data_IF_289486182062
#
_entry.id   IF_289486182062
#
_cell.length_a   1.000
_cell.length_b   1.000
_cell.length_c   1.000
_cell.angle_alpha   90.00
_cell.angle_beta   90.00
_cell.angle_gamma   90.00
#
_symmetry.space_group_name_H-M   'P 1'
#
loop_
_entity.id
_entity.type
_entity.pdbx_description
1 polymer ?
#
# COMPACT_ATOMS: atom_id res chain seq x y z
N UNK A 1 11.98 -15.01 16.53
CA UNK A 1 10.68 -15.43 16.65
C UNK A 1 10.76 -16.87 15.89
N UNK A 2 9.40 -17.39 15.17
CA UNK A 2 9.58 -18.62 14.69
C UNK A 2 9.60 -18.20 13.42
N UNK A 3 9.05 -17.22 12.86
CA UNK A 3 8.90 -16.09 11.49
C UNK A 3 10.55 -15.90 11.20
N UNK A 4 11.38 -15.23 12.08
CA UNK A 4 12.58 -14.36 11.59
C UNK A 4 13.30 -15.12 10.35
N UNK A 5 13.10 -16.29 10.02
CA UNK A 5 13.83 -16.65 9.01
C UNK A 5 12.95 -16.29 7.60
N UNK A 6 12.26 -16.02 7.39
CA UNK A 6 10.83 -16.01 6.15
C UNK A 6 11.32 -14.65 6.25
N UNK A 7 11.56 -14.04 4.86
CA UNK A 7 12.06 -13.07 4.39
C UNK A 7 10.84 -12.07 3.38
N UNK A 8 9.76 -12.95 3.12
CA UNK A 8 8.55 -12.19 2.79
C UNK A 8 7.84 -11.59 3.86
N UNK A 9 7.90 -12.01 5.36
CA UNK A 9 7.90 -11.44 6.35
C UNK A 9 8.49 -10.45 6.92
N UNK A 10 9.70 -10.64 6.78
CA UNK A 10 10.88 -9.52 7.14
C UNK A 10 10.81 -8.24 6.50
N UNK A 11 10.78 -8.36 4.80
CA UNK A 11 10.00 -7.18 4.32
C UNK A 11 8.87 -6.55 4.15
N UNK A 12 8.13 -7.37 4.69
CA UNK A 12 6.71 -6.93 5.30
C UNK A 12 6.21 -6.09 6.21
N UNK A 13 6.08 -4.50 5.93
CA UNK A 13 6.23 -3.47 6.77
C UNK A 13 4.93 -3.81 7.40
N UNK A 14 5.31 -2.76 8.55
CA UNK A 14 4.57 -2.80 9.99
C UNK A 14 3.94 -1.82 9.48
N UNK A 15 1.75 -1.78 10.11
CA UNK A 15 0.58 -1.42 9.16
C UNK A 15 0.58 -0.04 9.19
N UNK A 16 1.36 0.50 10.53
CA UNK A 16 1.07 2.01 11.19
C UNK A 16 2.70 2.85 10.83
N UNK A 17 3.75 2.30 11.22
CA UNK A 17 5.10 2.95 11.08
C UNK A 17 5.50 2.91 9.40
N UNK A 18 5.27 1.87 8.72
CA UNK A 18 5.73 1.48 7.40
C UNK A 18 7.29 1.05 7.09
N UNK A 19 7.46 0.74 8.53
CA UNK A 19 9.13 0.40 8.51
C UNK A 19 9.03 -1.27 8.14
N UNK A 20 10.67 -1.83 7.83
CA UNK A 20 10.51 -3.21 7.66
C UNK A 20 11.78 -3.81 7.60
N UNK A 21 12.25 -4.86 8.22
CA UNK A 21 13.40 -5.42 8.28
C UNK A 21 13.95 -4.90 9.54
N UNK A 22 13.16 -4.32 10.93
CA UNK A 22 13.60 -4.14 12.21
C UNK A 22 12.22 -4.41 12.94
N UNK A 23 12.98 -4.15 14.41
CA UNK A 23 12.35 -3.65 15.38
C UNK A 23 12.85 -2.60 15.90
N UNK A 24 12.11 -1.69 16.58
CA UNK A 24 12.19 -0.47 17.01
C UNK A 24 11.49 -0.35 18.60
N UNK A 25 11.95 0.65 19.57
CA UNK A 25 10.98 0.97 20.34
C UNK A 25 10.20 2.34 19.72
N UNK A 26 8.85 1.78 19.85
CA UNK A 26 7.74 3.29 19.74
C UNK A 26 7.72 3.91 20.53
N UNK A 27 7.52 5.41 20.58
CA UNK A 27 7.40 6.29 21.53
C UNK A 27 6.45 7.55 21.07
N UNK A 28 5.63 8.54 22.28
CA UNK A 28 5.13 9.36 21.58
C UNK A 28 5.79 10.07 21.14
N UNK A 29 5.11 11.10 20.23
CA UNK A 29 5.36 12.50 20.00
C UNK A 29 5.79 13.67 20.92
N UNK A 30 4.99 13.74 21.74
CA UNK A 30 5.32 13.92 23.32
C UNK A 30 6.49 13.41 24.08
N UNK A 31 6.76 12.19 24.25
CA UNK A 31 8.01 11.67 25.00
C UNK A 31 9.23 11.98 24.00
N UNK A 32 9.16 12.01 22.92
CA UNK A 32 10.25 12.19 22.35
C UNK A 32 10.71 13.56 22.02
N UNK A 33 9.72 14.45 21.88
CA UNK A 33 10.05 15.95 22.50
C UNK A 33 11.01 16.27 23.58
N UNK A 34 10.34 15.91 24.45
CA UNK A 34 10.95 16.04 26.05
C UNK A 34 11.96 14.91 26.35
N UNK A 35 12.74 14.24 26.00
CA UNK A 35 13.69 13.47 25.50
C UNK A 35 14.83 13.52 24.48
N UNK A 36 14.36 14.55 23.94
CA UNK A 36 15.05 14.72 22.93
C UNK A 36 15.62 13.98 21.45
N UNK A 37 14.88 12.97 21.14
CA UNK A 37 14.72 11.93 20.26
C UNK A 37 13.84 12.87 18.83
N UNK A 38 14.21 12.43 17.57
CA UNK A 38 14.44 12.25 16.33
C UNK A 38 14.24 10.95 15.03
N UNK A 39 13.65 11.27 14.57
CA UNK A 39 13.30 10.80 12.84
C UNK A 39 13.53 11.55 12.02
N UNK A 40 14.75 12.23 11.13
CA UNK A 40 14.86 13.22 10.37
C UNK A 40 14.31 12.46 8.76
N UNK A 41 13.88 12.97 8.19
CA UNK A 41 13.78 12.51 6.55
C UNK A 41 14.87 12.76 6.18
N UNK A 42 15.95 11.91 5.15
CA UNK A 42 16.94 13.01 4.46
C UNK A 42 16.56 13.32 2.92
N UNK A 43 17.42 13.28 2.00
CA UNK A 43 17.15 14.16 0.86
C UNK A 43 16.59 13.14 0.08
N UNK A 44 16.81 12.06 0.00
CA UNK A 44 16.40 10.69 -0.81
C UNK A 44 15.02 10.01 -0.02
N UNK A 45 14.36 10.83 0.65
CA UNK A 45 12.90 10.38 1.24
C UNK A 45 12.97 9.10 2.63
N UNK A 46 14.68 8.56 2.84
CA UNK A 46 14.57 7.62 3.44
C UNK A 46 14.71 8.36 5.10
N UNK A 47 13.98 7.67 5.90
CA UNK A 47 14.19 7.53 7.69
C UNK A 47 14.92 7.30 8.15
N UNK A 48 15.89 8.45 9.09
CA UNK A 48 16.76 8.15 10.34
C UNK A 48 16.09 8.05 11.45
N UNK A 49 16.92 7.66 12.35
CA UNK A 49 16.13 7.61 13.65
C UNK A 49 17.75 7.40 15.44
N UNK A 50 17.47 8.07 15.88
CA UNK A 50 18.40 7.89 16.90
C UNK A 50 18.33 6.68 17.83
N UNK A 51 19.15 6.51 18.54
CA UNK A 51 19.29 5.04 19.52
C UNK A 51 18.97 5.28 20.80
N UNK A 52 18.19 4.24 21.81
CA UNK A 52 17.71 4.47 22.50
C UNK A 52 18.43 3.07 23.29
N UNK A 53 18.89 3.27 25.17
CA UNK A 53 19.03 2.74 25.86
C UNK A 53 17.75 2.16 26.64
N UNK A 54 17.18 0.96 27.08
CA UNK A 54 16.01 0.68 27.89
C UNK A 54 16.68 -0.13 28.78
N UNK A 55 16.38 0.15 29.33
CA UNK A 55 16.58 -0.71 30.95
C UNK A 55 15.13 -0.57 31.69
N UNK A 56 14.91 -1.79 32.11
CA UNK A 56 14.05 -2.33 32.78
C UNK A 56 14.41 -4.10 33.64
N UNK A 57 14.05 -3.63 35.12
CA UNK A 57 14.44 -5.05 35.74
C UNK A 57 15.82 -5.55 35.94
N UNK A 58 16.66 -4.69 35.81
CA UNK A 58 18.05 -4.67 35.92
C UNK A 58 18.48 -5.43 34.29
N UNK A 59 18.00 -5.05 33.25
CA UNK A 59 18.46 -5.75 31.95
C UNK A 59 17.92 -4.51 30.65
N UNK A 60 19.37 -4.67 29.91
CA UNK A 60 19.49 -3.40 29.15
C UNK A 60 19.42 -4.06 27.83
N UNK A 61 18.59 -2.93 27.02
CA UNK A 61 19.12 -3.12 25.25
C UNK A 61 19.03 -1.78 24.71
N UNK A 62 19.86 -1.41 23.88
CA UNK A 62 20.10 -0.68 23.42
C UNK A 62 19.11 -1.33 21.75
N UNK A 63 18.20 0.35 21.38
CA UNK A 63 16.91 -0.35 20.22
C UNK A 63 17.11 1.13 19.36
N UNK A 64 16.57 1.41 18.01
CA UNK A 64 16.17 2.56 17.36
C UNK A 64 14.92 2.84 18.05
N UNK A 65 15.03 3.99 17.66
CA UNK A 65 13.17 4.60 18.01
C UNK A 65 12.86 5.23 17.10
N UNK A 66 11.39 5.03 16.89
CA UNK A 66 10.37 5.28 15.91
C UNK A 66 9.04 6.18 17.04
N UNK A 67 9.22 6.97 16.11
CA UNK A 67 8.47 8.16 16.89
C UNK A 67 6.53 8.10 15.90
N UNK A 68 6.54 7.60 16.83
CA UNK A 68 4.93 7.06 16.43
C UNK A 68 3.46 8.23 16.93
N UNK A 69 3.32 8.80 15.84
CA UNK A 69 1.29 9.44 16.21
C UNK A 69 0.92 8.33 16.56
N UNK A 70 -0.14 9.23 18.27
CA UNK A 70 -1.42 8.56 18.36
C UNK A 70 -0.75 7.99 19.73
N UNK A 71 0.40 7.73 19.64
CA UNK A 71 0.97 6.76 20.76
C UNK A 71 0.90 7.72 22.52
N UNK A 72 -0.17 7.35 22.84
CA UNK A 72 0.06 7.82 23.86
C UNK A 72 1.11 7.74 25.14
N UNK A 73 1.38 9.63 25.58
CA UNK A 73 2.81 10.13 26.63
C UNK A 73 2.32 9.06 27.60
N UNK A 74 3.63 8.59 27.99
CA UNK A 74 4.14 7.68 29.28
C UNK A 74 3.97 6.17 28.79
N UNK A 75 3.68 6.23 27.46
CA UNK A 75 3.88 4.50 26.93
C UNK A 75 4.84 4.16 26.05
N UNK A 76 5.13 3.17 25.66
CA UNK A 76 5.92 2.39 25.10
C UNK A 76 5.98 0.74 24.38
N UNK A 77 6.22 1.23 22.73
CA UNK A 77 6.15 -0.45 22.42
C UNK A 77 7.45 -1.54 21.92
N UNK A 78 7.73 -2.23 21.79
CA UNK A 78 8.96 -3.21 21.56
C UNK A 78 8.40 -4.40 21.10
N UNK A 79 9.01 -4.52 19.79
CA UNK A 79 8.14 -5.50 19.31
C UNK A 79 9.46 -6.70 19.63
N UNK A 80 8.46 -8.49 19.98
CA UNK A 80 10.16 -9.30 20.32
C UNK A 80 10.11 -10.32 19.02
N UNK A 81 11.26 -10.76 18.85
CA UNK A 81 11.03 -11.98 17.84
C UNK A 81 12.28 -11.11 16.66
N UNK A 82 12.89 -10.06 16.78
CA UNK A 82 14.11 -9.89 16.02
C UNK A 82 15.30 -10.16 17.06
N UNK A 83 16.61 -9.92 16.16
CA UNK A 83 17.69 -10.10 16.87
C UNK A 83 18.25 -11.48 16.76
N UNK A 84 17.77 -12.22 15.87
CA UNK A 84 18.54 -13.63 16.05
C UNK A 84 19.58 -13.36 14.91
N UNK A 85 20.54 -14.12 14.95
CA UNK A 85 21.81 -14.17 14.40
C UNK A 85 22.07 -15.45 13.96
N UNK A 86 22.18 -16.38 14.55
CA UNK A 86 22.93 -18.03 14.38
C UNK A 86 21.43 -18.86 13.26
N UNK A 87 22.30 -19.30 12.20
CA UNK A 87 21.19 -19.99 11.40
C UNK A 87 20.43 -19.39 10.10
N UNK A 88 21.13 -17.72 10.16
CA UNK A 88 20.43 -17.30 9.06
C UNK A 88 21.72 -16.17 8.39
N UNK A 89 21.41 -15.63 6.98
CA UNK A 89 22.52 -15.21 6.54
C UNK A 89 22.52 -13.67 7.26
N UNK A 90 23.65 -13.07 6.36
CA UNK A 90 24.14 -11.89 7.35
C UNK A 90 23.57 -10.34 7.56
N UNK A 91 22.67 -10.67 5.68
CA UNK A 91 21.35 -9.26 5.45
C UNK A 91 20.25 -10.07 6.28
N UNK A 92 19.85 -11.05 6.44
CA UNK A 92 18.80 -11.12 7.63
C UNK A 92 18.85 -11.18 9.14
N UNK A 93 19.78 -11.05 9.71
CA UNK A 93 20.46 -10.72 10.94
C UNK A 93 19.94 -9.09 11.24
N UNK A 94 19.20 -8.71 11.25
CA UNK A 94 18.28 -7.39 11.33
C UNK A 94 17.41 -7.07 12.90
N UNK A 95 17.54 -6.14 13.42
CA UNK A 95 16.67 -5.81 14.39
C UNK A 95 17.22 -6.41 15.37
N UNK A 96 16.92 -6.28 17.01
CA UNK A 96 17.62 -6.31 18.29
C UNK A 96 16.55 -7.75 18.73
N UNK A 97 17.59 -8.19 20.07
CA UNK A 97 16.82 -9.52 20.95
C UNK A 97 16.06 -8.66 21.61
N UNK A 98 14.59 -8.49 21.58
CA UNK A 98 13.71 -7.58 23.34
C UNK A 98 13.47 -8.54 24.10
N UNK A 99 13.66 -10.03 23.73
CA UNK A 99 13.34 -11.15 24.64
C UNK A 99 14.02 -11.24 26.41
N UNK A 100 15.57 -10.50 26.59
CA UNK A 100 15.54 -10.37 27.83
C UNK A 100 14.82 -9.35 28.76
N UNK A 101 14.13 -8.18 28.24
CA UNK A 101 13.49 -7.56 28.98
C UNK A 101 11.84 -8.06 29.22
N UNK A 102 11.82 -9.23 28.40
CA UNK A 102 10.47 -9.79 28.87
C UNK A 102 10.44 -10.81 30.16
N UNK A 103 9.52 -10.74 31.01
CA UNK A 103 9.24 -11.42 31.65
C UNK A 103 8.42 -12.54 32.32
N UNK A 104 8.31 -13.51 32.09
CA UNK A 104 7.61 -14.46 32.51
C UNK A 104 5.90 -14.55 32.16
N UNK A 105 5.42 -14.38 30.76
CA UNK A 105 3.87 -14.33 30.86
C UNK A 105 3.59 -12.80 30.86
N UNK A 106 4.05 -12.06 30.93
CA UNK A 106 3.33 -10.67 30.85
C UNK A 106 4.15 -9.97 30.19
N UNK A 107 3.44 -9.72 29.20
CA UNK A 107 4.05 -8.18 27.74
C UNK A 107 3.80 -6.75 28.22
N UNK A 108 3.92 -6.48 29.55
CA UNK A 108 3.27 -5.53 30.33
C UNK A 108 4.93 -4.92 30.94
N UNK A 109 5.61 -3.96 30.76
CA UNK A 109 6.52 -3.82 32.11
C UNK A 109 6.47 -2.72 32.43
N UNK A 110 7.08 -2.22 34.01
CA UNK A 110 6.61 -0.94 34.53
C UNK A 110 7.72 -0.54 34.66
N UNK A 111 8.04 1.03 34.90
CA UNK A 111 9.07 1.53 35.31
C UNK A 111 10.41 1.79 34.55
N UNK A 112 9.72 1.68 33.47
CA UNK A 112 11.00 1.57 31.76
C UNK A 112 12.25 2.87 32.39
N UNK A 113 13.43 2.75 31.79
CA UNK A 113 13.87 3.87 31.99
C UNK A 113 14.61 4.38 30.75
N UNK A 114 14.58 5.27 29.91
CA UNK A 114 15.36 5.70 28.61
C UNK A 114 16.66 6.12 28.82
N UNK A 115 17.52 6.05 28.36
CA UNK A 115 18.67 6.97 28.19
C UNK A 115 18.71 6.91 26.49
N UNK A 116 19.35 8.30 25.71
CA UNK A 116 19.65 8.34 24.34
C UNK A 116 21.25 7.95 24.32
N UNK A 117 21.56 7.41 23.49
CA UNK A 117 22.88 6.82 22.72
C UNK A 117 23.41 7.41 21.81
N UNK A 118 24.34 7.90 21.67
CA UNK A 118 24.74 8.27 20.58
C UNK A 118 24.91 7.11 19.17
N UNK A 119 24.50 8.02 18.26
CA UNK A 119 24.45 6.88 16.99
C UNK A 119 23.06 7.10 15.57
N UNK A 120 23.33 6.89 14.77
CA UNK A 120 21.84 6.88 13.96
C UNK A 120 21.63 5.66 13.58
N UNK A 121 20.66 5.48 13.43
CA UNK A 121 19.55 4.04 12.70
C UNK A 121 18.98 4.29 11.39
N UNK A 122 19.52 3.86 9.96
CA UNK A 122 18.77 3.81 9.31
C UNK A 122 17.86 2.71 8.83
N UNK A 123 16.49 3.48 9.09
CA UNK A 123 14.79 2.24 8.71
C UNK A 123 14.82 2.43 7.32
N UNK A 124 14.06 1.07 7.19
CA UNK A 124 13.62 1.23 5.42
C UNK A 124 12.03 0.96 5.43
N UNK A 125 11.60 2.15 5.24
CA UNK A 125 10.35 2.68 5.18
C UNK A 125 9.75 2.07 3.90
N UNK A 126 8.69 1.59 3.86
CA UNK A 126 7.96 1.72 2.18
C UNK A 126 7.09 2.75 1.61
N UNK A 127 6.78 3.49 3.23
CA UNK A 127 5.98 4.74 3.20
C UNK A 127 6.54 6.29 3.73
N UNK A 128 6.84 6.89 3.26
CA UNK A 128 7.23 8.16 4.11
C UNK A 128 5.93 9.12 4.40
N UNK A 129 5.41 9.42 3.27
CA UNK A 129 4.54 10.57 3.61
C UNK A 129 3.28 10.09 4.50
N UNK A 130 2.83 10.61 5.37
CA UNK A 130 2.11 10.85 6.69
C UNK A 130 0.77 11.33 6.32
N UNK A 131 0.11 12.11 5.59
CA UNK A 131 -1.33 12.82 5.27
C UNK A 131 -1.25 12.46 3.93
N UNK A 132 -2.77 12.58 3.95
CA UNK A 132 -2.85 12.78 2.17
C UNK A 132 -2.67 14.46 1.46
N UNK A 133 -2.22 15.61 2.50
CA UNK A 133 -1.87 17.01 2.02
C UNK A 133 -3.16 17.55 1.73
N UNK A 134 -4.27 17.52 2.40
CA UNK A 134 -5.69 17.72 1.51
C UNK A 134 -5.99 17.51 -0.12
N UNK A 135 -5.32 16.17 -0.42
CA UNK A 135 -5.76 15.86 -1.50
C UNK A 135 -6.72 14.73 -1.26
N UNK A 136 -8.01 15.30 -1.04
CA UNK A 136 -9.32 14.09 -0.95
C UNK A 136 -9.94 13.32 -1.88
N UNK A 137 -9.36 13.62 -3.60
CA UNK A 137 -9.40 12.44 -4.69
C UNK A 137 -8.70 11.36 -4.79
N UNK A 138 -7.41 10.72 -3.31
CA UNK A 138 -6.81 9.80 -3.20
C UNK A 138 -7.81 8.92 -2.11
N UNK A 139 -7.78 9.67 -1.23
CA UNK A 139 -8.62 8.82 -0.06
C UNK A 139 -10.14 9.43 0.11
N UNK A 140 -11.11 9.20 0.61
CA UNK A 140 -12.45 9.88 0.71
C UNK A 140 -12.63 9.03 1.82
N UNK A 141 -13.40 9.78 2.77
CA UNK A 141 -13.30 9.56 4.11
C UNK A 141 -15.15 10.45 4.70
N UNK A 142 -16.44 9.69 5.00
CA UNK A 142 -17.38 10.49 5.72
C UNK A 142 -17.55 9.76 6.70
N UNK A 143 -18.14 10.50 7.85
CA UNK A 143 -18.58 10.46 9.11
C UNK A 143 -19.67 10.08 9.07
N UNK A 144 -20.35 9.08 9.85
CA UNK A 144 -21.82 8.33 10.11
C UNK A 144 -22.90 8.93 9.84
N UNK A 145 -22.69 10.28 10.46
CA UNK A 145 -23.76 12.04 10.39
C UNK A 145 -23.70 12.47 9.19
N UNK A 146 -22.72 12.08 8.00
CA UNK A 146 -22.74 13.01 6.51
C UNK A 146 -23.16 12.01 5.88
N UNK A 147 -22.99 10.74 6.05
CA UNK A 147 -23.52 9.52 5.41
C UNK A 147 -24.87 9.10 5.28
N UNK A 148 -25.70 9.31 6.12
CA UNK A 148 -27.00 9.33 7.10
C UNK A 148 -27.59 10.59 6.59
N UNK A 149 -27.36 11.80 6.12
CA UNK A 149 -27.93 13.25 6.49
C UNK A 149 -27.41 14.01 5.14
N UNK A 150 -25.84 14.11 4.45
CA UNK A 150 -25.88 14.32 3.52
C UNK A 150 -25.78 13.73 1.69
N UNK A 151 -26.27 14.52 1.07
CA UNK A 151 -26.49 13.41 -0.58
C UNK A 151 -25.28 13.34 -0.68
N UNK A 152 -24.29 12.18 -1.44
CA UNK A 152 -23.27 11.68 -1.18
C UNK A 152 -22.67 12.22 -2.48
N UNK A 153 -23.21 12.93 -3.41
CA UNK A 153 -22.68 13.74 -4.57
C UNK A 153 -23.42 15.64 -4.79
N UNK A 154 -23.58 15.44 -3.74
CA UNK A 154 -23.92 16.76 -3.26
C UNK A 154 -22.66 17.96 -3.82
N UNK A 155 -22.88 18.98 -4.90
CA UNK A 155 -21.23 20.11 -5.50
C UNK A 155 -21.20 20.41 -4.07
N UNK A 156 -21.32 21.24 -3.20
CA UNK A 156 -20.91 21.97 -1.90
C UNK A 156 -20.29 20.78 -0.71
N UNK A 157 -20.87 19.59 -0.56
CA UNK A 157 -20.87 19.25 0.62
C UNK A 157 -20.89 17.65 0.64
N UNK A 158 -20.82 16.93 -0.47
CA UNK A 158 -21.21 15.73 -1.06
C UNK A 158 -20.04 15.07 -0.58
N UNK A 159 -20.31 14.01 0.26
CA UNK A 159 -19.10 13.42 1.06
C UNK A 159 -18.32 12.14 -0.15
N UNK A 160 -19.23 11.89 -1.36
CA UNK A 160 -18.25 11.35 -2.83
C UNK A 160 -18.46 12.49 -3.54
N UNK A 161 -18.55 13.41 -3.90
CA UNK A 161 -18.62 14.44 -4.65
C UNK A 161 -17.23 13.67 -6.07
N UNK A 162 -18.25 14.13 -6.85
CA UNK A 162 -17.36 13.64 -8.12
C UNK A 162 -16.60 14.95 -8.70
N UNK A 163 -15.26 14.59 -9.24
CA UNK A 163 -14.29 15.64 -9.95
C UNK A 163 -14.82 16.45 -10.86
N UNK A 164 -14.62 18.01 -10.34
CA UNK A 164 -15.17 18.82 -11.41
C UNK A 164 -13.74 19.34 -11.99
N UNK A 165 -13.69 20.08 -12.93
CA UNK A 165 -13.01 20.76 -14.04
C UNK A 165 -13.33 21.91 -14.61
N UNK A 166 -12.40 23.07 -14.87
CA UNK A 166 -13.31 23.93 -15.73
C UNK A 166 -12.58 23.64 -17.36
N UNK A 167 -13.69 23.50 -18.16
CA UNK A 167 -14.27 23.60 -19.24
C UNK A 167 -14.82 24.30 -20.05
N UNK A 168 -14.24 25.24 -21.02
CA UNK A 168 -14.93 26.58 -21.83
C UNK A 168 -15.32 27.15 -21.04
N UNK A 169 -14.61 27.61 -19.72
CA UNK A 169 -15.16 28.67 -18.87
C UNK A 169 -16.28 28.58 -17.96
N UNK A 170 -16.79 27.23 -17.83
CA UNK A 170 -17.83 26.46 -17.35
C UNK A 170 -17.34 25.46 -16.27
N UNK A 171 -17.86 25.24 -14.93
CA UNK A 171 -17.65 24.01 -13.90
C UNK A 171 -18.01 22.71 -14.72
N UNK A 172 -17.82 21.81 -15.01
CA UNK A 172 -18.28 20.38 -15.90
C UNK A 172 -17.61 19.42 -14.61
N UNK A 173 -18.31 18.23 -14.70
CA UNK A 173 -18.25 17.16 -14.06
C UNK A 173 -16.89 16.46 -15.08
N UNK A 174 -15.79 16.36 -14.44
CA UNK A 174 -14.68 15.47 -15.28
C UNK A 174 -15.06 14.08 -16.44
N UNK A 175 -15.96 13.28 -15.56
CA UNK A 175 -16.53 12.12 -16.83
C UNK A 175 -16.87 12.54 -17.73
N UNK A 176 -17.16 14.20 -17.88
CA UNK A 176 -18.31 14.53 -19.62
C UNK A 176 -17.06 14.74 -20.64
N UNK A 177 -16.35 14.72 -20.06
CA UNK A 177 -14.88 15.56 -20.57
C UNK A 177 -13.68 14.46 -21.15
N UNK A 178 -13.93 13.61 -22.54
CA UNK A 178 -12.84 12.78 -22.70
C UNK A 178 -11.95 12.79 -24.24
N UNK A 179 -10.95 12.74 -23.96
CA UNK A 179 -10.14 12.91 -25.52
C UNK A 179 -10.05 11.85 -26.28
N UNK A 180 -11.04 10.99 -25.61
CA UNK A 180 -10.84 9.49 -25.95
C UNK A 180 -12.60 8.47 -26.38
N UNK A 181 -12.54 8.35 -27.62
CA UNK A 181 -14.02 7.72 -27.95
C UNK A 181 -13.91 6.30 -27.16
N UNK A 182 -14.96 6.08 -26.22
CA UNK A 182 -14.65 4.95 -25.58
C UNK A 182 -15.18 3.70 -25.94
N UNK A 183 -14.60 2.90 -25.62
CA UNK A 183 -14.46 0.98 -26.48
C UNK A 183 -15.66 0.52 -25.71
N UNK A 184 -16.24 -0.24 -26.78
CA UNK A 184 -17.66 -0.65 -25.64
C UNK A 184 -17.38 -2.39 -25.05
N UNK A 185 -17.31 -1.84 -23.86
CA UNK A 185 -16.53 -2.32 -22.71
C UNK A 185 -17.74 -3.76 -21.88
N UNK A 186 -18.77 -3.22 -22.64
CA UNK A 186 -20.17 -4.56 -22.25
C UNK A 186 -19.90 -5.69 -22.93
N UNK A 187 -19.02 -5.89 -24.09
CA UNK A 187 -18.96 -7.11 -24.79
C UNK A 187 -18.04 -8.00 -23.86
N UNK A 188 -18.44 -9.51 -23.51
CA UNK A 188 -17.85 -10.40 -22.99
C UNK A 188 -17.13 -9.87 -21.47
N UNK A 189 -16.30 -10.64 -20.89
CA UNK A 189 -16.02 -10.32 -19.27
C UNK A 189 -15.51 -9.01 -19.18
N UNK A 190 -15.68 -8.20 -18.25
CA UNK A 190 -14.97 -7.23 -17.79
C UNK A 190 -14.43 -7.12 -16.00
N UNK A 191 -13.14 -7.46 -15.66
CA UNK A 191 -13.20 -7.69 -14.49
C UNK A 191 -12.87 -6.64 -13.74
N UNK A 192 -13.33 -6.27 -12.53
CA UNK A 192 -13.06 -5.10 -11.45
C UNK A 192 -12.84 -5.93 -10.23
N UNK A 193 -11.96 -5.10 -9.66
CA UNK A 193 -11.66 -5.40 -8.05
C UNK A 193 -12.74 -4.37 -7.41
N UNK A 194 -13.29 -4.13 -6.36
CA UNK A 194 -14.01 -3.56 -5.71
C UNK A 194 -13.48 -3.72 -3.83
N UNK A 195 -12.91 -2.51 -3.23
CA UNK A 195 -11.97 -2.79 -2.26
C UNK A 195 -13.06 -1.35 -1.15
N UNK A 196 -13.54 -1.80 -0.27
CA UNK A 196 -14.06 -1.37 0.92
C UNK A 196 -13.04 -0.71 1.93
N UNK A 197 -13.06 0.70 2.18
CA UNK A 197 -12.07 1.10 3.05
C UNK A 197 -12.45 1.05 4.24
N UNK A 198 -13.98 1.14 4.87
CA UNK A 198 -14.62 0.86 5.85
C UNK A 198 -14.02 -1.06 6.55
N UNK A 199 -14.24 -1.52 5.82
CA UNK A 199 -13.89 -2.81 6.24
C UNK A 199 -12.37 -3.46 6.18
N UNK A 200 -11.49 -3.03 5.81
CA UNK A 200 -10.10 -2.71 6.13
C UNK A 200 -9.26 -2.22 6.86
N UNK A 201 -8.56 -3.48 7.71
CA UNK A 201 -8.42 -2.84 8.45
C UNK A 201 -6.61 -2.60 8.36
N UNK A 202 -6.17 -2.74 7.09
CA UNK A 202 -4.38 -2.74 6.86
C UNK A 202 -4.05 -3.83 7.47
N UNK A 203 -4.12 -4.88 7.49
CA UNK A 203 -3.69 -5.79 8.01
C UNK A 203 -2.29 -6.73 7.34
N UNK A 204 -3.11 -6.21 5.55
CA UNK A 204 -1.67 -7.06 4.75
C UNK A 204 -1.47 -8.65 4.61
N UNK A 205 -2.38 -9.11 4.66
CA UNK A 205 -2.99 -10.59 4.34
C UNK A 205 -3.00 -10.74 2.80
N UNK A 206 -3.62 -9.98 2.17
CA UNK A 206 -3.33 -9.42 0.33
C UNK A 206 -2.13 -9.26 0.01
N UNK A 207 -0.90 -8.82 0.73
CA UNK A 207 0.05 -8.22 0.49
C UNK A 207 1.11 -9.67 -0.04
N UNK A 208 1.14 -9.85 1.29
CA UNK A 208 1.34 -11.47 1.47
C UNK A 208 0.99 -12.34 0.40
N UNK A 209 0.27 -12.42 0.22
CA UNK A 209 -0.77 -13.56 -0.78
C UNK A 209 -0.32 -12.88 -2.27
N UNK A 210 -0.43 -11.82 -2.62
CA UNK A 210 -0.02 -11.52 -3.89
C UNK A 210 1.74 -11.57 -4.00
N UNK A 211 2.47 -11.64 -3.21
CA UNK A 211 4.05 -12.17 -3.41
C UNK A 211 4.11 -13.64 -3.57
N UNK A 212 3.12 -14.19 -2.75
CA UNK A 212 3.05 -16.03 -2.97
C UNK A 212 2.35 -16.24 -4.47
N UNK A 213 1.45 -15.90 -4.35
CA UNK A 213 1.02 -16.15 -5.76
C UNK A 213 1.62 -15.76 -7.11
N UNK A 214 2.34 -14.08 -7.04
CA UNK A 214 2.41 -13.77 -8.41
C UNK A 214 4.54 -14.01 -8.99
N UNK A 215 4.89 -14.34 -7.47
CA UNK A 215 6.62 -14.54 -7.76
C UNK A 215 7.14 -13.13 -7.19
N UNK A 216 6.63 -12.30 -6.50
CA UNK A 216 6.91 -11.22 -6.24
C UNK A 216 8.69 -11.17 -5.52
N UNK A 217 9.62 -10.59 -6.08
CA UNK A 217 11.04 -10.80 -5.55
C UNK A 217 10.85 -10.29 -4.12
N UNK A 218 11.78 -10.18 -2.94
CA UNK A 218 12.27 -10.05 -1.83
C UNK A 218 13.62 -9.24 -2.26
N UNK A 219 13.83 -7.81 -1.79
CA UNK A 219 14.70 -6.72 -2.47
C UNK A 219 15.94 -6.61 -0.96
N UNK A 220 15.62 -6.99 0.12
CA UNK A 220 16.25 -6.23 1.29
C UNK A 220 15.96 -5.55 2.37
N UNK A 221 16.79 -4.99 3.12
CA UNK A 221 16.60 -3.09 4.20
C UNK A 221 16.95 -2.19 2.87
N UNK A 222 18.28 -2.74 2.49
CA UNK A 222 18.77 -1.30 1.53
C UNK A 222 18.10 -1.01 0.27
N UNK A 223 17.65 -2.26 -0.24
CA UNK A 223 16.67 -1.52 -1.56
C UNK A 223 15.04 -1.14 -1.52
N UNK A 224 14.77 -1.66 0.14
CA UNK A 224 13.33 -1.38 0.67
C UNK A 224 13.56 0.38 1.19
N UNK A 225 14.99 1.01 1.58
CA UNK A 225 15.55 1.99 2.32
C UNK A 225 15.68 3.38 0.85
N UNK A 226 15.75 3.05 0.21
CA UNK A 226 16.22 3.47 -1.17
C UNK A 226 14.44 3.73 -2.12
N UNK A 227 13.63 3.23 -1.89
CA UNK A 227 12.28 2.91 -2.56
C UNK A 227 12.25 1.95 -3.99
N UNK A 228 12.77 1.37 -3.80
CA UNK A 228 13.15 0.02 -5.03
C UNK A 228 12.21 -1.43 -4.30
N UNK A 229 11.47 -1.14 -3.00
CA UNK A 229 10.63 -2.63 -2.72
C UNK A 229 10.11 -2.63 -4.18
N UNK A 230 9.15 -4.06 -3.94
CA UNK A 230 8.67 -4.70 -5.36
C UNK A 230 7.79 -4.92 -5.32
N UNK A 231 6.71 -4.61 -3.66
CA UNK A 231 5.47 -5.04 -3.67
C UNK A 231 4.67 -4.55 -4.56
N UNK A 232 3.85 -5.28 -5.35
CA UNK A 232 2.92 -4.75 -6.81
C UNK A 232 1.50 -4.67 -5.73
N UNK A 233 0.85 -5.27 -4.83
CA UNK A 233 0.01 -4.52 -4.05
C UNK A 233 0.49 -3.92 -2.68
N UNK A 234 0.75 -2.55 -2.29
CA UNK A 234 0.90 -2.05 -1.10
C UNK A 234 -0.50 -1.46 -0.66
N UNK A 235 -0.12 -1.34 1.08
CA UNK A 235 -1.23 -0.67 1.74
C UNK A 235 -0.85 0.83 1.91
N UNK A 236 -1.05 1.77 1.53
CA UNK A 236 -1.18 2.78 1.65
C UNK A 236 -1.92 3.77 3.35
N UNK A 237 -1.13 3.66 4.44
CA UNK A 237 -1.68 4.65 5.63
C UNK A 237 -1.44 6.15 5.56
N UNK A 238 -2.54 6.74 6.12
CA UNK A 238 -2.83 7.84 5.77
C UNK A 238 -3.05 8.30 7.44
N UNK A 239 -2.47 8.96 7.97
CA UNK A 239 -3.03 9.83 9.69
C UNK A 239 -3.93 11.11 8.65
N UNK A 240 -4.78 11.48 9.86
CA UNK A 240 -5.18 13.03 9.91
C UNK A 240 -4.27 14.15 10.21
N UNK A 241 -4.92 15.13 10.18
CA UNK A 241 -3.63 16.61 10.03
C UNK A 241 -4.74 17.33 11.40
N UNK A 242 -4.48 18.03 11.74
CA UNK A 242 -5.11 19.30 12.43
C UNK A 242 -5.76 19.82 11.58
N UNK A 243 -5.43 20.30 9.69
CA UNK A 243 -5.68 20.81 9.13
C UNK A 243 -5.62 20.35 8.15
N UNK A 244 -7.24 20.04 7.72
CA UNK A 244 -7.10 18.64 6.97
C UNK A 244 -7.82 19.56 5.14
N UNK A 245 -8.09 20.95 4.97
CA UNK A 245 -8.07 21.48 3.78
C UNK A 245 -7.78 22.86 3.64
N UNK A 246 -7.06 22.55 2.12
CA UNK A 246 -6.47 24.17 2.12
C UNK A 246 -7.35 25.82 2.25
N UNK A 247 -8.67 25.58 2.32
CA UNK A 247 -9.76 26.26 3.15
C UNK A 247 -9.46 26.53 4.39
N UNK A 248 -9.57 25.52 5.17
CA UNK A 248 -9.27 25.73 6.64
C UNK A 248 -8.08 26.36 6.65
N UNK A 249 -6.62 26.26 6.33
CA UNK A 249 -5.79 26.39 6.38
C UNK A 249 -5.68 27.77 6.05
N UNK A 250 -6.54 28.54 4.88
CA UNK A 250 -6.10 30.05 4.48
C UNK A 250 -7.25 30.85 5.24
N UNK A 251 -7.96 30.14 6.19
CA UNK A 251 -8.83 30.49 6.89
C UNK A 251 -8.26 31.13 8.80
N UNK A 252 -7.00 30.21 8.70
CA UNK A 252 -6.19 30.24 9.92
C UNK A 252 -5.02 31.02 9.48
N UNK A 253 -5.02 31.82 8.16
CA UNK A 253 -3.98 33.26 7.61
C UNK A 253 -2.90 32.22 7.27
N UNK A 254 -2.98 31.38 7.03
CA UNK A 254 -1.46 30.36 6.77
C UNK A 254 -1.76 30.51 5.06
N UNK A 255 -0.26 30.17 4.54
CA UNK A 255 0.38 30.76 3.54
C UNK A 255 1.30 29.77 2.65
N UNK A 256 1.68 29.85 1.40
CA UNK A 256 3.10 29.36 1.01
C UNK A 256 3.47 28.33 1.60
N UNK A 257 4.06 28.04 2.39
CA UNK A 257 5.24 26.59 2.82
C UNK A 257 4.21 26.40 3.98
N UNK A 258 4.06 27.34 4.91
CA UNK A 258 3.22 26.85 6.19
C UNK A 258 1.99 26.37 6.17
N UNK A 259 1.63 26.66 4.87
CA UNK A 259 -0.18 25.92 4.54
C UNK A 259 0.06 24.66 3.87
N UNK A 260 1.37 24.35 3.53
CA UNK A 260 1.67 23.13 3.23
C UNK A 260 2.19 22.43 3.80
N UNK A 261 3.24 22.74 4.92
CA UNK A 261 3.52 21.89 6.08
C UNK A 261 2.33 21.88 7.32
N UNK A 262 1.52 23.18 7.52
CA UNK A 262 0.18 22.51 8.24
C UNK A 262 -0.58 21.12 7.55
N UNK A 263 -0.81 20.80 6.50
CA UNK A 263 -1.47 19.87 5.93
C UNK A 263 -0.77 18.17 5.32
N UNK A 264 0.39 18.46 5.57
CA UNK A 264 1.26 17.58 5.68
C UNK A 264 1.98 17.12 7.35
N UNK A 265 1.76 18.13 8.40
CA UNK A 265 1.63 16.97 9.29
C UNK A 265 0.56 16.55 10.08
N UNK A 266 1.39 14.98 10.66
CA UNK A 266 0.11 14.99 11.55
C UNK A 266 -0.46 15.14 12.70
N UNK A 267 -1.76 14.97 13.25
CA UNK A 267 -2.54 15.35 14.23
C UNK A 267 -1.36 14.66 15.27
N UNK A 268 -1.36 15.10 16.81
CA UNK A 268 -1.16 14.44 17.79
C UNK A 268 -1.57 13.04 18.08
N UNK A 269 -3.04 13.15 18.05
CA UNK A 269 -3.64 11.32 18.22
C UNK A 269 -4.20 11.75 16.44
N UNK A 270 -3.85 11.24 15.86
CA UNK A 270 -4.63 10.99 14.72
C UNK A 270 -5.57 10.07 14.58
N UNK A 271 -5.98 10.03 13.65
CA UNK A 271 -7.27 9.30 12.68
C UNK A 271 -5.90 8.29 11.97
N UNK A 272 -6.26 6.95 11.66
CA UNK A 272 -6.05 6.40 10.83
C UNK A 272 -6.56 5.76 9.75
N UNK A 273 -6.32 5.99 8.71
CA UNK A 273 -6.93 4.92 7.04
C UNK A 273 -5.93 4.58 6.20
N UNK A 274 -6.25 2.95 5.92
CA UNK A 274 -5.73 2.27 5.05
C UNK A 274 -5.84 2.27 3.50
N UNK A 275 -5.62 2.67 2.77
CA UNK A 275 -5.52 2.33 1.28
C UNK A 275 -4.54 1.40 0.86
N UNK A 276 -5.68 -0.07 0.33
CA UNK A 276 -4.70 -0.84 -0.34
C UNK A 276 -4.43 -0.38 -1.76
N UNK A 277 -3.21 -0.06 -2.64
CA UNK A 277 -3.14 0.39 -3.98
C UNK A 277 -2.06 -0.89 -4.47
N UNK A 278 -3.05 -1.51 -5.88
CA UNK A 278 -2.15 -1.57 -6.85
C UNK A 278 -2.60 -0.79 -8.14
N UNK A 279 -2.19 -2.09 -9.42
CA UNK A 279 -2.40 -1.19 -10.54
C UNK A 279 -3.57 -0.84 -10.66
N UNK A 280 -4.20 -0.11 -11.15
CA UNK A 280 -5.55 0.34 -11.66
C UNK A 280 -6.60 -0.52 -12.77
N UNK A 281 -5.30 -0.80 -13.34
CA UNK A 281 -6.15 -1.75 -14.60
C UNK A 281 -7.03 -0.62 -15.80
N UNK A 282 -6.69 0.51 -15.58
CA UNK A 282 -7.00 1.45 -16.36
C UNK A 282 -7.41 1.80 -17.87
N UNK A 283 -8.55 1.43 -18.34
CA UNK A 283 -9.20 1.51 -19.62
C UNK A 283 -8.43 2.69 -20.56
N UNK A 284 -8.18 3.50 -20.20
CA UNK A 284 -7.65 4.60 -20.39
C UNK A 284 -6.28 5.01 -19.91
N UNK A 285 -5.14 3.77 -20.17
CA UNK A 285 -4.22 3.94 -19.82
C UNK A 285 -2.62 4.58 -19.91
N UNK A 286 -2.42 5.64 -19.19
CA UNK A 286 -1.16 6.39 -19.55
C UNK A 286 -0.16 5.59 -19.42
N UNK A 287 0.13 4.60 -19.22
CA UNK A 287 1.27 3.54 -19.05
C UNK A 287 1.21 2.89 -20.89
N UNK A 288 0.50 2.94 -21.30
CA UNK A 288 0.28 2.08 -22.34
C UNK A 288 0.58 2.90 -23.65
N UNK A 289 0.53 4.01 -23.56
CA UNK A 289 0.83 5.27 -24.89
C UNK A 289 2.05 5.50 -24.91
N UNK A 290 3.11 5.48 -23.63
CA UNK A 290 4.31 6.02 -23.88
C UNK A 290 5.42 4.55 -23.30
N UNK A 291 5.00 3.41 -23.72
CA UNK A 291 5.54 1.96 -24.22
C UNK A 291 5.94 1.96 -25.56
N UNK A 292 7.35 2.16 -25.73
CA UNK A 292 7.90 1.97 -27.06
C UNK A 292 7.67 0.91 -27.96
N UNK A 293 7.65 -0.07 -27.09
CA UNK A 293 7.52 -1.86 -27.92
C UNK A 293 6.18 -2.47 -27.27
N UNK A 294 5.17 -1.70 -27.38
CA UNK A 294 3.85 -1.90 -26.30
C UNK A 294 3.82 -3.42 -25.64
N UNK A 295 5.02 -3.14 -24.38
CA UNK A 295 5.00 -4.54 -23.80
C UNK A 295 4.08 -4.57 -22.10
N UNK A 296 3.11 -2.98 -22.24
CA UNK A 296 2.09 -2.77 -21.71
C UNK A 296 0.79 -3.00 -22.38
N UNK A 297 0.04 -3.81 -22.24
CA UNK A 297 -1.46 -3.06 -23.38
C UNK A 297 -2.62 -4.04 -22.79
N UNK A 298 -4.33 -3.44 -23.00
CA UNK A 298 -4.83 -4.08 -21.90
C UNK A 298 -5.25 -5.31 -23.02
N UNK A 299 -5.97 -6.05 -21.64
CA UNK A 299 -6.46 -7.29 -22.65
C UNK A 299 -8.55 -7.12 -22.45
N UNK A 300 -8.59 -8.06 -23.37
CA UNK A 300 -10.20 -7.65 -23.69
C UNK A 300 -11.17 -7.97 -22.11
N UNK A 301 -10.73 -8.60 -20.96
CA UNK A 301 -11.62 -8.60 -19.88
C UNK A 301 -11.08 -7.80 -19.08
N UNK A 302 -10.85 -6.57 -19.71
CA UNK A 302 -10.54 -5.55 -18.44
C UNK A 302 -8.79 -5.21 -18.08
N UNK A 303 -7.83 -6.37 -18.10
CA UNK A 303 -6.61 -6.81 -17.32
C UNK A 303 -5.61 -5.77 -18.03
N UNK A 304 -5.18 -4.61 -17.75
CA UNK A 304 -4.02 -4.66 -18.04
C UNK A 304 -2.94 -5.14 -17.90
N UNK A 305 -1.99 -5.42 -18.52
CA UNK A 305 -1.13 -7.02 -18.68
C UNK A 305 0.55 -6.60 -19.06
N UNK A 306 1.09 -6.84 -18.75
CA UNK A 306 2.69 -6.69 -19.15
C UNK A 306 3.27 -8.39 -19.60
N UNK A 307 4.17 -7.39 -21.75
CA UNK A 307 4.72 -9.02 -21.94
C UNK A 307 6.32 -8.70 -21.43
N UNK A 308 6.42 -9.42 -20.86
CA UNK A 308 8.07 -9.12 -19.98
C UNK A 308 8.79 -9.25 -20.80
N UNK A 309 8.83 -10.17 -21.69
CA UNK A 309 9.64 -10.85 -23.00
C UNK A 309 10.02 -9.70 -23.81
N UNK A 310 9.10 -8.65 -24.31
CA UNK A 310 8.98 -7.46 -24.43
C UNK A 310 9.27 -6.22 -23.82
N UNK A 311 9.43 -5.48 -23.14
CA UNK A 311 9.62 -4.83 -22.07
C UNK A 311 11.70 -4.83 -21.96
N UNK A 312 11.64 -3.51 -22.41
CA UNK A 312 12.65 -3.16 -22.54
C UNK A 312 13.72 -2.21 -21.76
N UNK A 313 12.58 -1.78 -20.80
CA UNK A 313 12.77 -1.07 -19.47
C UNK A 313 13.51 0.22 -19.42
N UNK A 314 13.02 0.81 -20.25
CA UNK A 314 12.85 2.60 -20.74
C UNK A 314 12.15 3.00 -19.04
N UNK A 315 11.15 2.53 -18.34
CA UNK A 315 10.90 2.67 -16.76
C UNK A 315 9.58 4.15 -17.59
N UNK A 316 9.42 4.48 -18.75
CA UNK A 316 8.43 5.41 -18.79
C UNK A 316 7.00 5.28 -18.57
N UNK A 317 6.65 3.97 -18.39
CA UNK A 317 5.01 3.80 -17.73
C UNK A 317 5.52 3.76 -16.17
N UNK A 318 6.38 3.72 -15.88
CA UNK A 318 6.49 4.04 -14.19
C UNK A 318 6.49 5.25 -13.58
N UNK A 319 7.22 6.30 -14.67
CA UNK A 319 7.10 7.44 -14.36
C UNK A 319 5.61 8.40 -14.85
N UNK A 320 4.86 7.57 -15.51
CA UNK A 320 3.63 8.16 -16.18
C UNK A 320 2.34 7.76 -15.21
N UNK A 321 2.57 6.79 -14.59
CA UNK A 321 1.89 6.27 -13.78
C UNK A 321 1.34 7.03 -12.51
N UNK A 322 -0.15 7.80 -12.48
CA UNK A 322 -0.28 8.60 -11.65
C UNK A 322 -0.21 8.05 -9.77
N UNK A 323 -0.64 6.44 -9.70
CA UNK A 323 -0.40 5.68 -8.68
C UNK A 323 0.37 5.06 -8.30
N UNK A 324 1.34 5.25 -9.26
CA UNK A 324 2.71 4.96 -8.84
C UNK A 324 3.40 3.44 -8.05
N UNK A 325 1.98 2.52 -9.06
CA UNK A 325 1.86 1.01 -9.09
C UNK A 325 3.27 0.11 -9.70
N UNK A 326 4.02 0.32 -10.45
CA UNK A 326 4.81 -0.24 -11.40
C UNK A 326 6.38 0.17 -10.36
N UNK A 327 6.58 -1.57 -10.43
CA UNK A 327 8.15 -1.55 -9.96
C UNK A 327 9.33 -2.07 -11.19
N UNK A 328 9.98 -1.69 -10.86
CA UNK A 328 11.24 -2.28 -11.93
C UNK A 328 12.25 -3.40 -11.41
N UNK A 329 12.59 -4.00 -12.06
CA UNK A 329 13.33 -5.28 -11.35
C UNK A 329 14.77 -4.53 -11.75
N UNK A 330 15.75 -4.41 -10.82
CA UNK A 330 16.97 -3.75 -10.85
C UNK A 330 18.24 -5.13 -11.17
N UNK A 331 17.79 -6.17 -10.22
CA UNK A 331 18.84 -6.85 -10.04
C UNK A 331 18.62 -8.24 -10.44
N UNK A 332 18.31 -8.83 -11.39
CA UNK A 332 17.52 -10.22 -11.08
C UNK A 332 17.48 -10.95 -9.92
N UNK A 333 17.00 -10.57 -9.23
CA UNK A 333 16.61 -10.87 -7.85
C UNK A 333 16.73 -12.97 -7.65
N UNK A 334 15.92 -13.44 -8.52
CA UNK A 334 15.52 -15.07 -8.54
C UNK A 334 16.90 -15.52 -9.04
N UNK A 335 18.11 -15.29 -9.49
CA UNK A 335 19.54 -15.51 -9.54
C UNK A 335 20.44 -15.03 -9.20
N UNK A 336 20.22 -14.07 -8.22
CA UNK A 336 21.37 -13.35 -7.66
C UNK A 336 22.10 -13.66 -6.48
N UNK A 337 23.22 -13.71 -6.49
CA UNK A 337 23.46 -14.46 -4.98
C UNK A 337 23.58 -13.15 -3.72
N UNK A 338 23.63 -11.71 -4.00
CA UNK A 338 23.63 -10.76 -3.18
C UNK A 338 22.00 -10.81 -3.00
N UNK A 339 20.91 -10.85 -3.53
CA UNK A 339 20.03 -10.96 -3.10
C UNK A 339 19.06 -12.52 -2.20
N UNK A 340 20.01 -13.34 -2.11
CA UNK A 340 19.60 -14.83 -2.12
C UNK A 340 19.01 -14.14 -0.61
N UNK A 341 18.13 -14.63 -0.34
CA UNK A 341 17.28 -15.06 1.00
C UNK A 341 16.41 -16.28 0.92
N UNK A 342 17.48 -16.95 1.23
CA UNK A 342 16.93 -18.46 0.85
C UNK A 342 16.03 -18.98 0.05
N UNK A 343 15.99 -17.93 -1.03
CA UNK A 343 15.13 -18.30 -2.06
C UNK A 343 15.39 -19.01 -3.47
N UNK A 344 16.84 -18.60 -3.74
CA UNK A 344 17.02 -18.97 -4.74
C UNK A 344 17.95 -20.42 -5.13
N UNK A 345 17.94 -21.28 -3.92
CA UNK A 345 18.47 -22.14 -3.62
C UNK A 345 17.36 -23.61 -4.39
N UNK A 346 17.75 -25.03 -4.24
CA UNK A 346 16.58 -25.75 -5.21
C UNK A 346 15.89 -26.15 -3.86
N UNK A 347 15.06 -25.68 -2.79
CA UNK A 347 14.24 -25.53 -1.97
C UNK A 347 13.62 -24.20 -1.81
N UNK A 348 13.85 -23.32 -1.96
CA UNK A 348 13.40 -21.97 -1.78
C UNK A 348 13.13 -21.69 -3.12
N UNK A 349 13.11 -22.33 -4.07
CA UNK A 349 12.82 -22.24 -5.41
C UNK A 349 11.40 -22.84 -5.78
N UNK A 350 11.32 -24.09 -4.62
CA UNK A 350 10.10 -24.81 -5.11
C UNK A 350 8.46 -23.90 -4.25
N UNK A 351 8.49 -23.37 -3.28
CA UNK A 351 7.89 -21.83 -3.28
C UNK A 351 7.22 -21.05 -4.49
N UNK A 352 8.39 -21.38 -5.74
CA UNK A 352 8.00 -20.31 -6.76
C UNK A 352 6.48 -21.03 -7.86
N UNK A 353 5.23 -20.32 -7.61
CA UNK A 353 4.41 -20.90 -8.71
C UNK A 353 4.42 -20.64 -9.89
N UNK A 354 4.42 -22.38 -10.31
CA UNK A 354 4.92 -22.28 -11.65
C UNK A 354 4.26 -22.07 -12.95
N UNK A 355 3.02 -21.21 -12.70
CA UNK A 355 2.11 -20.49 -13.44
C UNK A 355 2.25 -19.20 -13.52
N UNK A 356 3.34 -18.45 -13.35
CA UNK A 356 3.76 -17.65 -13.17
C UNK A 356 5.09 -17.12 -13.56
N UNK A 357 5.38 -16.46 -14.64
CA UNK A 357 6.73 -16.26 -15.26
C UNK A 357 7.53 -15.61 -13.85
N UNK A 358 8.50 -15.93 -13.89
CA UNK A 358 9.76 -15.34 -12.89
C UNK A 358 10.66 -13.77 -13.91
N UNK A 359 10.54 -12.63 -13.45
CA UNK A 359 10.97 -12.24 -13.89
C UNK A 359 12.47 -11.86 -14.18
N UNK A 360 13.04 -11.07 -15.22
CA UNK A 360 14.87 -10.73 -15.19
C UNK A 360 14.87 -9.74 -15.22
N UNK A 361 16.22 -9.24 -14.45
CA UNK A 361 16.53 -8.20 -14.52
C UNK A 361 15.97 -6.80 -15.79
N UNK A 362 15.53 -5.75 -15.54
CA UNK A 362 15.55 -4.68 -17.10
C UNK A 362 14.03 -4.57 -17.10
N UNK A 363 13.01 -5.54 -16.64
CA UNK A 363 11.98 -5.24 -16.90
C UNK A 363 11.00 -4.92 -15.67
N UNK A 364 10.01 -4.10 -16.28
CA UNK A 364 8.69 -3.34 -15.52
C UNK A 364 7.61 -4.74 -14.24
N UNK A 365 7.80 -4.61 -13.83
CA UNK A 365 6.91 -5.45 -13.06
C UNK A 365 5.36 -4.56 -12.34
N UNK A 366 4.25 -5.45 -12.18
CA UNK A 366 3.25 -4.22 -11.68
C UNK A 366 2.04 -5.85 -11.72
N UNK A 367 1.10 -5.10 -10.85
CA UNK A 367 -0.09 -6.25 -10.74
C UNK A 367 -0.80 -6.79 -12.04
N UNK A 368 -0.94 -8.13 -12.22
CA UNK A 368 -1.78 -8.54 -13.09
C UNK A 368 -3.50 -8.90 -13.14
N UNK A 369 -3.88 -8.72 -12.08
CA UNK A 369 -5.02 -9.11 -11.19
C UNK A 369 -5.15 -10.50 -11.09
N UNK A 370 -3.99 -11.57 -11.48
CA UNK A 370 -4.22 -12.27 -11.26
C UNK A 370 -4.62 -12.99 -12.48
N UNK A 371 -4.05 -12.56 -13.69
CA UNK A 371 -4.40 -12.68 -15.34
C UNK A 371 -4.26 -14.13 -15.13
N UNK A 372 -3.29 -15.49 -14.93
CA UNK A 372 -3.21 -16.59 -15.17
C UNK A 372 -4.44 -17.48 -14.70
N UNK A 373 -5.68 -16.63 -13.09
CA UNK A 373 -6.52 -17.30 -12.60
C UNK A 373 -7.14 -16.79 -13.78
N UNK A 374 -8.01 -16.10 -14.14
CA UNK A 374 -8.45 -15.34 -15.22
C UNK A 374 -8.67 -16.57 -16.30
N UNK A 375 -7.49 -16.45 -17.16
CA UNK A 375 -6.71 -17.10 -18.45
C UNK A 375 -7.13 -18.75 -18.32
N UNK A 376 -6.59 -19.44 -16.97
CA UNK A 376 -6.98 -20.89 -16.85
C UNK A 376 -8.25 -21.12 -17.01
N UNK A 377 -9.39 -20.55 -15.67
CA UNK A 377 -11.30 -20.64 -15.82
C UNK A 377 -11.39 -20.44 -17.27
N UNK A 378 -10.82 -19.44 -18.22
CA UNK A 378 -11.56 -19.11 -19.59
C UNK A 378 -11.06 -20.44 -20.49
N UNK A 379 -10.23 -21.15 -20.34
CA UNK A 379 -9.14 -22.10 -20.92
C UNK A 379 -10.46 -23.54 -20.10
N UNK A 380 -10.12 -23.67 -19.13
CA UNK A 380 -11.34 -24.89 -18.37
C UNK A 380 -12.76 -24.53 -19.58
N UNK A 381 -13.36 -23.56 -19.06
CA UNK A 381 -14.73 -23.15 -19.41
C UNK A 381 -14.99 -23.83 -20.89
N UNK A 382 -13.94 -23.16 -22.07
CA UNK A 382 -13.73 -23.62 -23.85
C UNK A 382 -13.39 -24.95 -23.71
N UNK A 383 -12.87 -25.65 -22.97
CA UNK A 383 -12.79 -27.32 -23.18
C UNK A 383 -13.59 -27.75 -22.57
N UNK A 384 -14.42 -27.54 -21.83
CA UNK A 384 -15.91 -28.08 -20.99
C UNK A 384 -17.38 -27.55 -22.14
N UNK A 385 -16.98 -26.47 -23.42
CA UNK A 385 -18.29 -25.55 -24.22
C UNK A 385 -18.91 -24.69 -23.47
N UNK A 386 -18.16 -24.10 -22.20
CA UNK A 386 -19.29 -23.95 -20.96
C UNK A 386 -18.96 -22.20 -21.09
N UNK A 387 -19.94 -21.31 -21.02
CA UNK A 387 -19.78 -19.83 -20.22
C UNK A 387 -18.65 -19.58 -19.06
N UNK A 388 -18.10 -19.17 -18.51
CA UNK A 388 -17.08 -18.59 -17.87
C UNK A 388 -18.26 -18.67 -16.49
N UNK A 389 -17.84 -19.17 -15.64
CA UNK A 389 -18.99 -18.38 -14.39
C UNK A 389 -17.58 -18.05 -13.21
N UNK A 390 -17.65 -16.70 -13.06
CA UNK A 390 -17.03 -15.95 -12.20
C UNK A 390 -16.65 -16.13 -10.43
N UNK A 391 -17.47 -17.00 -10.54
CA UNK A 391 -17.40 -17.96 -8.72
C UNK A 391 -16.25 -19.15 -8.47
N UNK A 392 -15.98 -19.43 -9.93
CA UNK A 392 -15.13 -20.37 -10.07
C UNK A 392 -13.43 -19.76 -9.51
N UNK A 393 -13.21 -18.32 -9.40
CA UNK A 393 -11.78 -18.07 -9.55
C UNK A 393 -12.27 -16.77 -9.00
N UNK A 394 -10.98 -16.49 -7.91
CA UNK A 394 -10.79 -15.22 -7.33
C UNK A 394 -9.35 -14.73 -7.26
N UNK A 395 -8.80 -13.30 -7.43
CA UNK A 395 -7.79 -13.18 -7.08
C UNK A 395 -7.18 -13.52 -5.79
N UNK A 396 -5.84 -13.55 -5.62
CA UNK A 396 -4.66 -13.73 -4.53
C UNK A 396 -5.01 -12.74 -3.53
N UNK A 397 -5.25 -11.76 -3.62
CA UNK A 397 -5.73 -10.52 -2.90
C UNK A 397 -7.07 -10.65 -2.00
N UNK A 398 -8.10 -10.82 -3.24
CA UNK A 398 -9.17 -11.14 -2.58
C UNK A 398 -9.71 -11.90 -1.96
N UNK A 399 -8.93 -13.71 -2.32
CA UNK A 399 -9.22 -14.30 -1.53
C UNK A 399 -8.73 -14.87 -0.18
N UNK A 400 -7.55 -14.00 0.39
CA UNK A 400 -6.91 -13.69 1.40
C UNK A 400 -7.57 -12.56 2.09
N UNK A 401 -8.25 -12.23 1.83
CA UNK A 401 -9.06 -10.38 2.48
C UNK A 401 -9.87 -11.20 3.91
N UNK A 402 -9.03 -11.12 4.95
CA UNK A 402 -9.95 -11.74 6.46
C UNK A 402 -11.43 -10.99 6.58
N UNK A 403 -11.54 -9.47 6.07
CA UNK A 403 -12.70 -8.70 6.56
C UNK A 403 -13.47 -9.15 5.00
N UNK A 404 -13.50 -9.97 3.94
CA UNK A 404 -14.08 -9.49 2.95
C UNK A 404 -14.25 -8.28 2.22
N UNK A 405 -12.72 -7.72 2.57
CA UNK A 405 -13.13 -6.25 2.14
C UNK A 405 -12.70 -5.64 0.68
N UNK A 406 -11.92 -6.59 -0.07
CA UNK A 406 -11.74 -7.33 -1.56
C UNK A 406 -12.73 -7.65 -2.26
N UNK A 407 -13.51 -7.68 -3.16
CA UNK A 407 -14.58 -8.19 -3.32
C UNK A 407 -13.69 -8.29 -5.32
N UNK A 408 -13.60 -9.47 -5.98
CA UNK A 408 -13.29 -8.94 -7.51
C UNK A 408 -14.24 -10.17 -8.02
N UNK A 409 -14.69 -9.52 -9.36
CA UNK A 409 -15.44 -10.44 -10.14
C UNK A 409 -16.13 -9.41 -11.81
N UNK A 410 -17.16 -9.84 -12.16
CA UNK A 410 -16.98 -9.32 -13.34
C UNK A 410 -18.39 -8.25 -13.38
N UNK A 411 -18.30 -7.11 -13.48
CA UNK A 411 -19.08 -5.61 -13.70
C UNK A 411 -20.04 -6.01 -14.71
N UNK A 412 -20.09 -6.69 -16.09
CA UNK A 412 -21.16 -7.25 -17.30
C UNK A 412 -22.19 -8.12 -16.86
N UNK A 413 -21.71 -8.80 -15.77
CA UNK A 413 -22.69 -9.89 -15.36
C UNK A 413 -23.38 -9.07 -14.06
N UNK A 414 -24.41 -8.61 -13.91
CA UNK A 414 -25.55 -7.96 -13.16
C UNK A 414 -25.59 -8.40 -11.57
N UNK A 415 -25.56 -9.77 -12.54
CA UNK A 415 -25.86 -10.42 -10.44
C UNK A 415 -24.14 -11.09 -10.01
N UNK A 416 -23.75 -10.30 -10.21
CA UNK A 416 -22.08 -10.79 -9.59
C UNK A 416 -22.02 -9.23 -8.51
N UNK A 417 -21.43 -9.71 -7.47
CA UNK A 417 -21.43 -8.90 -6.61
C UNK A 417 -20.62 -7.07 -6.56
N UNK A 418 -19.68 -7.76 -7.56
CA UNK A 418 -18.90 -6.42 -7.68
C UNK A 418 -19.78 -5.22 -8.64
N UNK A 419 -20.65 -6.03 -9.78
CA UNK A 419 -21.44 -5.25 -10.03
C UNK A 419 -22.41 -3.99 -9.30
N UNK A 420 -22.82 -4.81 -8.24
CA UNK A 420 -23.73 -4.15 -7.33
C UNK A 420 -22.90 -3.21 -6.36
N UNK A 421 -21.51 -3.02 -6.04
CA UNK A 421 -20.78 -2.54 -5.27
C UNK A 421 -20.46 -1.30 -6.38
N UNK A 422 -19.99 -1.51 -7.62
CA UNK A 422 -19.90 -0.87 -8.26
C UNK A 422 -20.96 0.43 -8.79
N UNK A 423 -21.73 0.09 -8.43
CA UNK A 423 -23.45 1.24 -8.58
C UNK A 423 -23.41 1.85 -6.93
N UNK A 424 -22.89 1.24 -6.05
CA UNK A 424 -23.23 1.75 -4.55
C UNK A 424 -23.11 2.86 -4.85
N UNK A 425 -23.70 3.64 -3.64
CA UNK A 425 -22.95 5.57 -3.58
C UNK A 425 -22.10 5.72 -2.73
N UNK A 426 -21.75 4.67 -1.88
CA UNK A 426 -20.34 5.34 -1.93
C UNK A 426 -18.98 4.44 -2.51
N UNK A 427 -19.10 4.29 -3.68
CA UNK A 427 -18.01 3.96 -5.54
C UNK A 427 -17.70 5.38 -5.71
N UNK A 428 -16.37 5.04 -5.90
CA UNK A 428 -15.66 6.04 -6.34
C UNK A 428 -14.04 5.65 -6.95
N UNK A 429 -13.45 6.79 -7.76
CA UNK A 429 -12.24 6.02 -8.46
C UNK A 429 -11.30 7.24 -8.11
N UNK A 430 -10.00 6.42 -7.22
CA UNK A 430 -9.00 6.98 -7.34
C UNK A 430 -8.87 8.26 -8.00
N UNK A 431 -8.38 9.77 -8.12
CA UNK A 431 -8.09 9.97 -9.13
C UNK A 431 -8.42 10.35 -10.28
N UNK A 432 -10.41 10.68 -9.93
CA UNK A 432 -11.05 10.38 -10.78
C UNK A 432 -10.72 11.26 -12.17
N UNK A 433 -10.15 12.83 -11.89
CA UNK A 433 -10.31 13.66 -12.59
C UNK A 433 -9.42 13.56 -13.70
N UNK A 434 -8.29 12.90 -14.03
CA UNK A 434 -7.59 12.36 -14.29
C UNK A 434 -7.60 11.07 -15.78
N UNK A 435 -9.12 10.76 -15.55
CA UNK A 435 -10.35 9.96 -16.88
C UNK A 435 -9.45 9.03 -16.64
N UNK A 436 -8.47 8.40 -16.11
CA UNK A 436 -7.89 6.98 -16.79
C UNK A 436 -8.90 5.90 -16.43
N UNK A 437 -10.42 5.97 -16.06
CA UNK A 437 -11.26 5.12 -16.14
C UNK A 437 -10.75 3.67 -15.79
N UNK A 438 -10.15 3.49 -14.43
CA UNK A 438 -9.91 2.58 -13.76
C UNK A 438 -11.04 1.80 -13.35
N UNK A 439 -10.33 0.22 -13.28
CA UNK A 439 -11.10 -0.73 -12.88
C UNK A 439 -11.11 -1.47 -12.13
N UNK A 440 -10.47 -1.07 -10.82
CA UNK A 440 -10.17 -1.03 -8.87
C UNK A 440 -11.49 -0.02 -8.65
N UNK A 441 -11.94 0.16 -8.05
CA UNK A 441 -13.52 0.64 -7.38
C UNK A 441 -13.32 0.71 -5.98
N UNK A 442 -13.27 1.84 -5.16
CA UNK A 442 -12.66 2.00 -3.69
C UNK A 442 -14.49 2.35 -3.39
N UNK A 443 -14.88 1.42 -2.21
CA UNK A 443 -15.91 2.29 -1.24
C UNK A 443 -15.71 3.00 -0.37
N UNK A 444 -16.12 4.66 -0.37
CA UNK A 444 -16.11 5.94 0.58
C UNK A 444 -15.53 5.01 2.21
N UNK A 445 -14.99 5.64 3.07
CA UNK A 445 -14.34 5.44 4.38
C UNK A 445 -15.69 5.81 5.15
N UNK A 446 -16.61 5.22 5.81
CA UNK A 446 -17.54 5.52 6.62
C UNK A 446 -16.62 5.48 8.07
N UNK A 447 -16.52 6.38 8.93
CA UNK A 447 -16.16 6.71 10.50
C UNK A 447 -17.83 6.59 11.43
N UNK A 448 -17.54 5.80 12.60
CA UNK A 448 -18.91 5.93 13.22
C UNK A 448 -17.95 6.55 14.35
N UNK A 449 -17.27 7.83 14.21
CA UNK A 449 -17.42 8.85 15.12
C UNK A 449 -18.32 9.39 15.50
N UNK A 450 -18.18 10.07 16.52
CA UNK A 450 -19.55 11.18 17.42
C UNK A 450 -19.39 12.57 17.27
N UNK A 451 -18.86 12.54 16.53
CA UNK A 451 -18.95 14.55 15.84
C UNK A 451 -19.95 15.05 15.38
#
# INVERSE_FOLDING_TARGET
GKQANNPWLQEFPDPITRASWDNYLMMSMADATELGFSNPVKDNGAIDGDYAKVSVNGKEVVVPVMIQPGQAKGSLGLALGYGKTFGLKEEMQVGVNAYPLYKGGNNIQYNVAIEKVDGTHQFACTQVQKTIAGRHDILKVASLKEYNTVAPKDHHHGWNKPAYVSYDHKEVEAKTIDLWDEHNREIGHHFNLSIDLTSCTGCGACVVACHAENNVPVVGKNEVRVGRDMHWLRIDRYYSSEVETREEAKEMGLSGGDLYKALETEAENPEVSFQPMMCQHCNHAPCETVCPVAATSHGRQGQNQMAYNRCVGTRYCANNCPYRVRRFNWFNYSNNNEFDFNMNNEYGKMVLNPDVVVRSRGVMEKCSMCIQMTQATILKAKKEGRTVNTDEFETACSSACTTGAMVFGDVNKKEDKVAALAADKRAYNVLDYLQTKPNVIYQVKVKNTNE
#
